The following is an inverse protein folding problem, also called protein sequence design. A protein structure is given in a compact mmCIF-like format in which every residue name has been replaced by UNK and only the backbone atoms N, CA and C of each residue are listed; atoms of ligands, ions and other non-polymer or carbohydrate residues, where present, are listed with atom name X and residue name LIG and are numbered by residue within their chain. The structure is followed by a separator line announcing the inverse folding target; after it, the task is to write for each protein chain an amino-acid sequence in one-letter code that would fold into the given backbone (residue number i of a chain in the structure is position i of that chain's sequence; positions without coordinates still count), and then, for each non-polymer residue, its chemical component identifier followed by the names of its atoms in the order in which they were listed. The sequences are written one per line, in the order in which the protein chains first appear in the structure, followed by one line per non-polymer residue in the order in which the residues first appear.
data_IF_863640730520
#
_entry.id   IF_863640730520
#
_cell.length_a   1.000
_cell.length_b   1.000
_cell.length_c   1.000
_cell.angle_alpha   90.00
_cell.angle_beta   90.00
_cell.angle_gamma   90.00
#
_symmetry.space_group_name_H-M   'P 1'
#
loop_
_entity.id
_entity.type
_entity.pdbx_description
1 polymer ?
#
# COMPACT_ATOMS: atom_id res chain seq x y z
N UNK A 1 9.51 7.90 18.16
CA UNK A 1 8.34 9.11 17.41
C UNK A 1 8.38 7.76 17.02
N UNK A 2 8.97 7.42 15.34
CA UNK A 2 9.04 6.93 14.60
C UNK A 2 8.66 4.94 14.72
N UNK A 3 9.27 4.16 15.66
CA UNK A 3 8.77 3.30 16.22
C UNK A 3 7.66 3.18 16.63
N UNK A 4 6.96 3.65 17.81
CA UNK A 4 5.85 4.14 18.45
C UNK A 4 4.62 3.95 17.37
N UNK A 5 4.69 4.97 16.31
CA UNK A 5 4.13 5.12 15.36
C UNK A 5 3.68 3.78 14.29
N UNK A 6 4.59 2.98 14.48
CA UNK A 6 4.69 1.74 13.94
C UNK A 6 4.41 0.92 14.42
N UNK A 7 4.01 0.82 15.98
CA UNK A 7 3.71 -0.03 17.04
C UNK A 7 1.67 0.05 16.93
N UNK A 8 1.48 1.26 16.48
CA UNK A 8 0.32 1.57 16.36
C UNK A 8 -0.37 1.11 15.53
N UNK A 9 0.13 1.12 14.07
CA UNK A 9 -0.37 1.12 12.89
C UNK A 9 0.81 0.38 12.11
N UNK A 10 0.67 -1.01 11.94
CA UNK A 10 1.55 -1.42 10.75
C UNK A 10 1.84 -1.19 9.42
N UNK A 11 2.66 -1.31 8.77
CA UNK A 11 2.82 -1.59 7.59
C UNK A 11 3.81 -2.43 6.73
N UNK A 12 3.80 -2.72 5.22
CA UNK A 12 4.47 -4.07 5.21
C UNK A 12 5.08 -3.43 3.44
N UNK A 13 6.03 -4.29 3.24
CA UNK A 13 6.85 -3.85 1.94
C UNK A 13 6.70 -4.84 1.12
N UNK A 14 6.23 -4.61 0.05
CA UNK A 14 6.45 -5.22 -1.27
C UNK A 14 7.60 -4.91 -2.26
N UNK A 15 8.24 -5.98 -2.60
CA UNK A 15 9.60 -6.36 -3.47
C UNK A 15 9.12 -7.19 -4.21
N UNK A 16 9.56 -6.43 -5.24
CA UNK A 16 9.65 -7.26 -6.63
C UNK A 16 10.77 -7.33 -7.82
N UNK A 17 11.24 -7.72 -7.84
CA UNK A 17 12.91 -7.70 -8.83
C UNK A 17 12.59 -7.34 -10.16
N UNK A 18 12.66 -6.67 -10.87
CA UNK A 18 12.87 -6.54 -12.51
C UNK A 18 13.69 -7.41 -12.81
N UNK A 19 14.89 -6.73 -12.57
CA UNK A 19 17.06 -7.55 -13.02
C UNK A 19 17.56 -7.50 -11.87
N UNK A 20 18.52 -7.01 -12.20
CA UNK A 20 19.99 -7.49 -11.32
C UNK A 20 19.89 -6.15 -10.76
N UNK A 21 19.57 -4.82 -11.50
CA UNK A 21 19.77 -3.41 -10.95
C UNK A 21 18.19 -2.93 -10.70
N UNK A 22 17.38 -3.34 -10.72
CA UNK A 22 16.19 -2.91 -10.70
C UNK A 22 15.02 -3.89 -9.72
N UNK A 23 14.34 -2.88 -9.12
CA UNK A 23 13.62 -3.78 -8.23
C UNK A 23 12.33 -2.34 -7.92
N UNK A 24 10.95 -2.80 -8.02
CA UNK A 24 10.04 -2.24 -7.46
C UNK A 24 9.54 -2.76 -5.96
N UNK A 25 9.33 -1.12 -4.83
CA UNK A 25 9.26 -1.26 -3.83
C UNK A 25 8.04 -0.70 -3.55
N UNK A 26 7.21 -1.11 -2.38
CA UNK A 26 5.89 -0.58 -1.98
C UNK A 26 6.12 -0.42 -0.79
N UNK A 27 5.59 0.36 0.20
CA UNK A 27 5.35 0.56 1.30
C UNK A 27 3.52 0.49 1.53
N UNK A 28 3.06 -0.17 2.05
CA UNK A 28 1.38 -0.53 2.31
C UNK A 28 1.12 -0.45 3.46
N UNK A 29 -0.09 0.29 3.59
CA UNK A 29 -0.86 0.09 4.96
C UNK A 29 -2.07 -0.34 3.96
N UNK A 30 -2.82 -1.67 5.20
CA UNK A 30 -3.40 -2.82 4.44
C UNK A 30 -4.89 -2.08 5.20
N UNK A 31 -5.30 -1.99 6.27
CA UNK A 31 -6.73 -1.32 6.36
C UNK A 31 -6.75 -0.25 7.30
N UNK A 32 -6.59 1.23 7.44
CA UNK A 32 -6.14 2.06 8.49
C UNK A 32 -7.49 3.11 8.19
N UNK A 33 -7.83 3.40 9.81
CA UNK A 33 -9.13 4.19 9.88
C UNK A 33 -8.37 4.91 10.81
N UNK A 34 -8.11 6.12 10.60
CA UNK A 34 -8.12 6.65 9.77
C UNK A 34 -6.99 6.57 8.57
N UNK A 35 -7.00 6.44 6.96
CA UNK A 35 -5.95 6.31 6.26
C UNK A 35 -4.58 6.90 7.02
N UNK A 36 -3.57 6.21 6.61
CA UNK A 36 -1.83 6.67 6.99
C UNK A 36 -1.96 7.73 6.03
N UNK A 37 -1.29 9.15 6.27
CA UNK A 37 -0.69 9.82 5.48
C UNK A 37 0.32 9.41 4.55
N UNK A 38 0.52 9.84 3.16
CA UNK A 38 1.76 9.30 2.27
C UNK A 38 2.80 9.68 3.09
N UNK A 39 2.92 10.58 3.45
CA UNK A 39 4.23 11.18 3.95
C UNK A 39 4.77 10.30 5.00
N UNK A 40 3.75 9.68 6.08
CA UNK A 40 4.10 9.13 6.93
C UNK A 40 4.88 7.47 6.32
N UNK A 41 3.93 7.17 5.06
CA UNK A 41 4.48 5.96 4.67
C UNK A 41 5.59 5.80 4.02
N UNK A 42 5.94 7.14 3.54
CA UNK A 42 7.16 7.39 2.76
C UNK A 42 8.50 7.48 3.47
N UNK A 43 8.31 8.17 4.76
CA UNK A 43 9.46 8.19 5.71
C UNK A 43 9.52 6.66 6.64
N UNK A 44 8.81 6.23 6.55
CA UNK A 44 8.58 4.52 7.09
C UNK A 44 9.41 3.85 6.14
N UNK A 45 9.09 3.91 4.77
CA UNK A 45 9.67 2.88 3.59
C UNK A 45 11.42 3.52 3.43
N UNK A 46 11.82 4.69 3.71
CA UNK A 46 13.38 5.41 3.61
C UNK A 46 13.34 5.03 4.93
N UNK A 47 13.20 4.65 6.51
CA UNK A 47 13.90 4.04 7.40
C UNK A 47 14.25 2.58 7.15
N UNK A 48 12.88 1.94 6.86
CA UNK A 48 13.09 0.84 6.37
C UNK A 48 14.30 0.36 5.37
N UNK A 49 14.36 0.61 4.16
CA UNK A 49 15.50 0.52 3.28
C UNK A 49 16.84 1.12 4.30
N UNK A 50 17.08 2.08 4.52
CA UNK A 50 18.43 2.44 5.38
C UNK A 50 18.33 1.24 6.08
N UNK A 51 17.59 0.75 7.16
CA UNK A 51 17.80 0.12 7.94
C UNK A 51 18.34 -1.82 7.36
N UNK A 52 17.74 -2.00 5.90
CA UNK A 52 17.87 -2.75 5.21
C UNK A 52 19.41 -3.01 4.36
N UNK A 53 19.98 -1.59 4.36
CA UNK A 53 20.76 -1.46 3.98
C UNK A 53 20.74 -0.91 2.43
N UNK A 54 19.76 -0.59 1.96
CA UNK A 54 19.74 -0.56 0.83
C UNK A 54 19.94 0.99 0.41
N UNK A 55 20.42 1.38 -0.65
CA UNK A 55 20.75 2.54 -1.12
C UNK A 55 20.13 2.61 -2.67
N UNK A 56 19.51 3.27 -2.62
CA UNK A 56 18.47 3.49 -3.67
C UNK A 56 19.41 4.87 -4.48
N UNK A 57 19.57 4.29 -5.63
CA UNK A 57 20.29 4.91 -6.93
C UNK A 57 19.78 6.29 -7.74
N UNK A 58 18.64 5.64 -8.24
CA UNK A 58 17.60 6.73 -8.93
C UNK A 58 16.50 6.13 -8.70
N UNK A 59 15.15 6.76 -8.90
CA UNK A 59 13.88 6.61 -8.91
C UNK A 59 13.46 6.59 -10.23
N UNK A 60 12.57 5.74 -11.06
CA UNK A 60 11.96 5.77 -12.69
C UNK A 60 11.20 6.35 -12.35
N UNK A 61 10.20 5.79 -11.26
CA UNK A 61 8.78 5.78 -11.22
C UNK A 61 8.30 5.90 -9.80
N UNK A 62 7.39 6.89 -9.56
CA UNK A 62 6.84 7.14 -7.81
C UNK A 62 5.03 7.15 -8.38
N UNK A 63 4.89 6.16 -7.41
CA UNK A 63 2.98 6.00 -7.68
C UNK A 63 2.41 6.21 -6.40
N UNK A 64 1.29 7.05 -6.01
CA UNK A 64 0.33 6.99 -4.76
C UNK A 64 -0.53 6.27 -5.02
N UNK A 65 -1.05 4.98 -4.39
CA UNK A 65 -2.64 4.03 -4.47
C UNK A 65 -3.37 4.22 -3.38
N UNK A 66 -4.37 4.48 -3.82
CA UNK A 66 -5.13 4.76 -2.26
C UNK A 66 -6.37 3.79 -2.87
N UNK A 67 -6.68 2.53 -2.25
CA UNK A 67 -8.06 1.50 -2.68
C UNK A 67 -8.75 1.69 -1.93
N UNK A 68 -9.84 1.89 -1.55
CA UNK A 68 -11.28 2.85 -1.03
C UNK A 68 -11.39 1.22 -0.63
N UNK A 69 -10.82 0.62 1.10
CA UNK A 69 -12.27 -0.34 1.68
C UNK A 69 -13.47 -0.28 2.30
N UNK A 70 -14.09 -1.37 2.17
CA UNK A 70 -15.50 -1.43 2.48
C UNK A 70 -16.26 -0.09 2.41
N UNK A 71 -16.31 -0.07 1.12
CA UNK A 71 -17.79 0.84 0.40
C UNK A 71 -19.41 -0.44 0.50
N UNK A 72 -19.82 0.40 0.20
CA UNK A 72 -21.59 -0.32 0.12
C UNK A 72 -22.04 -1.57 -0.55
N UNK A 73 -22.27 -2.54 -0.16
CA UNK A 73 -22.23 -3.89 -0.69
C UNK A 73 -23.40 -3.41 -2.01
N UNK A 74 -23.10 -4.02 -2.99
CA UNK A 74 -24.09 -4.02 -4.23
C UNK A 74 -25.45 -4.08 -3.74
N UNK A 75 -26.75 -3.04 -4.32
CA UNK A 75 -28.16 -3.27 -4.37
C UNK A 75 -28.28 -5.34 -4.94
N UNK A 76 -29.28 -6.25 -4.42
CA UNK A 76 -29.92 -6.99 -5.05
C UNK A 76 -31.26 -7.15 -4.93
N UNK A 77 -31.82 -7.36 -5.82
CA UNK A 77 -31.35 -7.48 -7.73
C UNK A 77 -31.37 -6.41 -8.12
N UNK A 78 -30.67 -6.39 -9.13
CA UNK A 78 -30.06 -5.08 -10.16
C UNK A 78 -29.86 -6.04 -11.40
N UNK A 79 -29.84 -5.08 -12.34
CA UNK A 79 -29.63 -5.94 -14.00
C UNK A 79 -27.96 -5.94 -14.44
N UNK A 80 -27.20 -4.81 -13.69
CA UNK A 80 -25.69 -4.55 -13.65
C UNK A 80 -25.37 -5.45 -12.83
N UNK A 81 -24.20 -6.24 -13.15
CA UNK A 81 -22.64 -6.40 -12.32
C UNK A 81 -21.69 -5.74 -12.81
N UNK A 82 -21.38 -4.85 -11.45
CA UNK A 82 -19.50 -4.73 -11.05
C UNK A 82 -18.47 -5.48 -11.51
N UNK A 83 -17.71 -5.59 -11.46
CA UNK A 83 -16.42 -6.16 -12.18
C UNK A 83 -15.03 -5.23 -11.47
N UNK A 84 -14.57 -6.43 -10.25
CA UNK A 84 -13.27 -6.05 -10.42
C UNK A 84 -13.35 -4.84 -9.34
N UNK A 85 -12.41 -3.54 -8.88
CA UNK A 85 -12.72 -2.44 -7.61
C UNK A 85 -14.06 -2.06 -7.91
N UNK A 86 -14.70 -1.99 -8.65
CA UNK A 86 -16.48 -1.34 -8.32
C UNK A 86 -17.19 -2.25 -8.46
N UNK A 87 -16.99 -3.51 -7.93
CA UNK A 87 -18.13 -4.27 -7.43
C UNK A 87 -18.20 -4.65 -6.02
N UNK A 88 -17.35 -3.57 -5.17
CA UNK A 88 -17.46 -3.79 -3.58
C UNK A 88 -17.04 -4.89 -3.21
N UNK A 89 -16.04 -5.53 -3.85
CA UNK A 89 -15.94 -6.66 -3.45
C UNK A 89 -14.11 -6.88 -2.96
N UNK A 90 -13.54 -6.04 -2.37
CA UNK A 90 -12.20 -5.95 -2.61
C UNK A 90 -11.98 -6.23 -1.31
N UNK A 91 -11.28 -7.17 -1.16
CA UNK A 91 -10.68 -8.05 0.44
C UNK A 91 -8.77 -7.49 0.61
N UNK A 92 -8.87 -6.81 1.55
CA UNK A 92 -8.15 -6.63 2.11
C UNK A 92 -6.49 -7.11 1.47
N UNK A 93 -6.78 -8.12 2.70
CA UNK A 93 -5.61 -9.03 2.82
C UNK A 93 -5.76 -9.96 1.55
N UNK A 94 -4.49 -10.24 0.57
CA UNK A 94 -3.81 -11.18 -0.21
C UNK A 94 -3.21 -12.11 0.83
#
# INVERSE_FOLDING_TARGET
QLKERNSRIPTFLYAMPFSSDRIFLEETSLVARPGVPVEDIQERMVARLRHLGIKVKSIEEDEHCVIPMGGPLPVLPQRVVGIGGTAGKVHPQR
#
